data_IF_347480919216
#
_entry.id   IF_347480919216
#
_cell.length_a   1.000
_cell.length_b   1.000
_cell.length_c   1.000
_cell.angle_alpha   90.00
_cell.angle_beta   90.00
_cell.angle_gamma   90.00
#
_symmetry.space_group_name_H-M   'P 1'
#
loop_
_entity.id
_entity.type
_entity.pdbx_description
1 polymer ?
#
# COMPACT_ATOMS: atom_id res chain seq x y z
N UNK A 1 7.32 -7.77 -4.10
CA UNK A 1 7.57 -8.40 -2.30
C UNK A 1 5.82 -8.98 -1.53
N UNK A 2 4.80 -8.76 -1.53
CA UNK A 2 3.61 -9.27 -0.97
C UNK A 2 3.75 -10.41 -1.64
N UNK A 3 4.15 -10.72 -3.16
CA UNK A 3 3.68 -12.10 -3.92
C UNK A 3 5.22 -13.26 -3.33
N UNK A 4 6.01 -12.62 -4.24
CA UNK A 4 7.34 -13.02 -4.13
C UNK A 4 8.38 -13.12 -3.01
N UNK A 5 7.73 -12.51 -1.86
CA UNK A 5 8.78 -12.32 -0.57
C UNK A 5 10.06 -11.94 -0.68
N UNK A 6 10.15 -11.39 -2.09
CA UNK A 6 11.86 -10.56 -2.03
C UNK A 6 11.56 -9.49 -2.93
N UNK A 7 12.18 -8.62 -2.22
CA UNK A 7 12.91 -6.96 -2.77
C UNK A 7 12.84 -7.29 -4.18
N UNK A 8 11.95 -6.64 -5.17
CA UNK A 8 12.65 -6.73 -6.64
C UNK A 8 13.83 -5.65 -7.61
N UNK A 9 14.29 -4.86 -6.12
CA UNK A 9 15.48 -4.28 -6.56
C UNK A 9 16.39 -4.34 -6.02
N UNK A 10 17.09 -5.29 -5.25
CA UNK A 10 18.31 -5.46 -4.42
C UNK A 10 18.35 -7.20 -4.50
N UNK A 11 17.39 -8.04 -4.63
CA UNK A 11 16.96 -9.66 -4.44
C UNK A 11 16.86 -9.67 -2.85
N UNK A 12 16.75 -8.95 -1.86
CA UNK A 12 16.75 -9.15 -0.22
C UNK A 12 15.35 -9.58 0.46
N UNK A 13 15.40 -10.36 1.19
CA UNK A 13 14.04 -11.48 1.64
C UNK A 13 14.06 -10.66 3.31
N UNK A 14 14.88 -10.32 3.93
CA UNK A 14 14.43 -9.67 4.86
C UNK A 14 13.51 -8.02 4.64
N UNK A 15 11.89 -8.71 5.25
CA UNK A 15 11.09 -7.52 4.90
C UNK A 15 10.55 -7.14 5.96
N UNK A 16 9.95 -6.17 6.55
CA UNK A 16 8.48 -5.58 6.84
C UNK A 16 7.37 -5.63 6.82
N UNK A 17 6.74 -6.01 7.02
CA UNK A 17 4.81 -5.46 6.22
C UNK A 17 4.62 -4.81 7.87
N UNK A 18 3.78 -3.67 6.58
CA UNK A 18 2.83 -3.15 7.04
C UNK A 18 1.12 -2.72 7.08
N UNK A 19 0.55 -3.09 7.97
CA UNK A 19 -0.61 -3.48 7.51
C UNK A 19 -1.91 -2.02 7.20
N UNK A 20 -2.24 -2.08 6.56
CA UNK A 20 -3.38 -0.98 6.01
C UNK A 20 -4.01 -0.50 7.40
N UNK A 21 -4.27 0.57 7.66
CA UNK A 21 -4.88 0.90 8.72
C UNK A 21 -5.12 2.35 8.63
N UNK A 22 -6.73 3.00 8.95
CA UNK A 22 -7.37 4.53 8.86
C UNK A 22 -7.05 5.00 9.84
N UNK A 23 -5.61 4.94 10.40
CA UNK A 23 -5.02 5.92 11.69
C UNK A 23 -3.88 5.98 10.70
N UNK A 24 -3.41 5.49 9.86
CA UNK A 24 -2.54 6.43 9.03
C UNK A 24 -2.93 6.96 7.25
N UNK A 25 -3.85 7.56 7.50
CA UNK A 25 -4.34 8.80 6.13
C UNK A 25 -3.82 9.71 7.12
N UNK A 26 -3.65 10.42 8.35
CA UNK A 26 -3.12 11.60 8.35
C UNK A 26 -1.56 11.62 8.54
N UNK A 27 -0.82 10.35 8.06
CA UNK A 27 0.55 9.92 8.18
C UNK A 27 1.33 9.56 6.38
N UNK A 28 0.15 10.50 5.72
CA UNK A 28 0.49 9.97 4.08
C UNK A 28 0.43 8.47 3.90
N UNK A 29 -0.06 7.86 4.49
CA UNK A 29 0.66 5.97 4.49
C UNK A 29 -0.44 5.42 3.42
N UNK A 30 -1.88 6.25 3.25
CA UNK A 30 -2.74 5.85 2.46
C UNK A 30 -2.88 6.65 0.63
N UNK A 31 -4.25 6.49 -0.02
CA UNK A 31 -4.47 7.56 -0.59
C UNK A 31 -5.42 7.94 -0.56
N UNK A 32 -6.13 8.98 -0.99
CA UNK A 32 -6.99 9.73 -1.50
C UNK A 32 -7.57 9.91 -2.48
N UNK A 33 -8.73 9.37 -2.92
CA UNK A 33 -9.51 9.36 -4.24
C UNK A 33 -10.27 10.73 -4.48
N UNK A 34 -10.26 11.93 -3.80
CA UNK A 34 -11.02 12.97 -3.57
C UNK A 34 -11.14 13.83 -2.15
N UNK A 35 -11.57 14.83 -2.10
CA UNK A 35 -11.27 15.63 -1.00
C UNK A 35 -12.63 15.61 -0.50
N UNK A 36 -13.61 15.31 -1.01
CA UNK A 36 -15.01 15.25 0.09
C UNK A 36 -16.37 14.12 -0.23
N UNK A 37 -15.34 13.02 -0.73
CA UNK A 37 -16.69 11.96 -0.34
C UNK A 37 -15.85 10.79 0.62
N UNK A 38 -15.60 10.30 1.28
CA UNK A 38 -15.23 9.27 1.92
C UNK A 38 -14.25 8.19 1.44
N UNK A 39 -14.60 8.44 -0.17
CA UNK A 39 -13.61 7.29 -0.74
C UNK A 39 -12.00 7.27 -0.20
N UNK A 40 -11.91 6.27 0.68
CA UNK A 40 -10.06 6.21 0.78
C UNK A 40 -9.92 4.77 0.66
N UNK A 41 -8.89 4.63 -0.14
CA UNK A 41 -7.91 3.52 -0.30
C UNK A 41 -7.22 3.38 0.74
N UNK A 42 -7.51 1.86 0.89
CA UNK A 42 -6.40 1.59 2.44
C UNK A 42 -5.46 1.21 1.67
N UNK A 43 -4.05 1.21 2.24
CA UNK A 43 -2.34 0.82 1.23
C UNK A 43 -2.00 -0.16 2.43
N UNK A 44 -1.61 -1.02 2.22
CA UNK A 44 -0.69 -2.11 3.34
C UNK A 44 1.15 -1.70 2.10
N UNK A 45 2.06 -1.92 3.28
CA UNK A 45 3.71 -1.88 2.61
C UNK A 45 3.90 -2.50 2.68
N UNK A 46 4.97 -3.24 1.94
CA UNK A 46 6.32 -4.05 2.39
C UNK A 46 7.41 -3.24 2.05
N UNK A 47 8.24 -2.96 3.20
CA UNK A 47 9.38 -2.36 2.86
C UNK A 47 10.80 -3.32 3.27
N UNK A 48 11.61 -2.88 2.07
CA UNK A 48 12.42 -3.81 2.22
C UNK A 48 13.46 -3.11 3.39
N UNK A 49 14.11 -4.15 4.15
CA UNK A 49 15.04 -3.55 5.50
C UNK A 49 16.76 -2.93 4.61
N UNK A 50 17.22 -3.91 3.60
CA UNK A 50 18.05 -4.03 3.17
C UNK A 50 18.43 -2.74 1.78
N UNK A 51 17.56 -2.49 1.18
CA UNK A 51 17.47 -1.21 0.52
C UNK A 51 16.80 0.04 0.42
N UNK A 52 16.06 -0.29 1.45
CA UNK A 52 14.98 0.83 1.39
C UNK A 52 13.45 0.96 0.97
N UNK A 53 13.52 -0.07 -0.59
CA UNK A 53 12.71 -0.11 -1.43
C UNK A 53 11.04 -0.44 -0.50
N UNK A 54 10.08 0.14 -1.56
CA UNK A 54 9.02 0.25 -0.34
C UNK A 54 8.00 -0.47 -1.55
N UNK A 55 7.26 -1.12 -1.55
CA UNK A 55 5.87 -1.83 -2.46
C UNK A 55 4.74 -1.33 -1.48
N UNK A 56 4.11 -0.53 -2.38
CA UNK A 56 2.29 -0.69 -1.95
C UNK A 56 1.10 -1.34 -2.41
N UNK A 57 0.17 -1.55 -2.19
CA UNK A 57 -0.60 -2.65 -2.21
C UNK A 57 -2.21 -1.85 -1.45
N UNK A 58 -3.30 -1.39 -2.67
CA UNK A 58 -4.27 -1.97 -2.51
C UNK A 58 -4.99 -3.43 -2.45
N UNK A 59 -5.08 -3.50 -1.41
CA UNK A 59 -6.18 -4.87 -0.80
C UNK A 59 -7.71 -4.88 -1.58
N UNK A 60 -8.04 -4.32 -0.71
CA UNK A 60 -9.59 -4.21 -0.50
C UNK A 60 -10.42 -4.40 -2.15
N UNK A 61 -11.19 -5.67 -2.08
CA UNK A 61 -12.02 -4.98 -3.37
C UNK A 61 -12.63 -4.09 -3.59
N UNK A 62 -13.59 -3.39 -2.42
CA UNK A 62 -14.09 -2.16 -2.63
C UNK A 62 -12.74 -0.76 -3.06
N UNK A 63 -11.53 -1.40 -2.55
CA UNK A 63 -10.75 0.27 -2.68
C UNK A 63 -10.55 -0.25 -4.08
N UNK A 64 -10.38 -1.26 -4.96
CA UNK A 64 -10.02 -1.78 -6.12
C UNK A 64 -10.98 -1.06 -7.10
N UNK A 65 -12.33 -1.52 -6.61
CA UNK A 65 -13.38 -0.71 -7.58
C UNK A 65 -13.91 0.25 -7.88
N UNK A 66 -13.36 0.91 -6.05
CA UNK A 66 -12.91 2.60 -6.43
C UNK A 66 -12.31 3.62 -7.09
N UNK A 67 -11.28 3.07 -7.51
CA UNK A 67 -9.82 3.02 -8.51
C UNK A 67 -10.53 2.43 -9.62
N UNK A 68 -11.17 1.70 -10.46
CA UNK A 68 -11.68 1.41 -11.58
C UNK A 68 -13.05 2.54 -12.12
N UNK A 69 -13.46 2.42 -11.15
CA UNK A 69 -15.13 3.73 -11.13
C UNK A 69 -13.98 5.39 -11.29
N UNK A 70 -12.75 5.26 -11.44
CA UNK A 70 -12.50 6.99 -12.29
C UNK A 70 -11.58 6.44 -13.56
N UNK A 71 -11.57 5.24 -14.41
CA UNK A 71 -11.17 5.20 -14.86
C UNK A 71 -11.50 5.26 -16.65
#
# INVERSE_FOLDING_TARGET
MKRTHTCPKCGGTQLVHVPASQWLFARGGNAYLGLHRGERVLISKYICTSCGYVENWAERPQDLAALRARL
#
